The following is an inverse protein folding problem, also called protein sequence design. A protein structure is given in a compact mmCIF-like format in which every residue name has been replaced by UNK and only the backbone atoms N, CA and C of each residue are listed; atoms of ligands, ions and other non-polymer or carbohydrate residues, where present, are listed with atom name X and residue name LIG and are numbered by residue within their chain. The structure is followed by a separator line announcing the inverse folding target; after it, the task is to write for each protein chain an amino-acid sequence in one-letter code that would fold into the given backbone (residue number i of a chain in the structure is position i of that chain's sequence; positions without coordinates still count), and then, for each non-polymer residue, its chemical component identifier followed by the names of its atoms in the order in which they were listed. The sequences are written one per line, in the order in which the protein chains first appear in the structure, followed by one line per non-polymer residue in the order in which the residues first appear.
data_IF_575133205446
#
_entry.id   IF_575133205446
#
_cell.length_a   1.000
_cell.length_b   1.000
_cell.length_c   1.000
_cell.angle_alpha   90.00
_cell.angle_beta   90.00
_cell.angle_gamma   90.00
#
_symmetry.space_group_name_H-M   'P 1'
#
loop_
_entity.id
_entity.type
_entity.pdbx_description
1 polymer ?
#
# COMPACT_ATOMS: atom_id res chain seq x y z
N UNK A 1 -4.89 11.19 -0.42
CA UNK A 1 -6.49 10.62 -0.43
C UNK A 1 -6.62 10.12 -1.59
N UNK A 2 -7.03 8.21 -1.22
CA UNK A 2 -7.76 7.10 -1.89
C UNK A 2 -7.30 6.37 -2.64
N UNK A 3 -5.79 6.28 -1.94
CA UNK A 3 -4.24 5.20 -2.84
C UNK A 3 -4.41 3.94 -2.61
N UNK A 4 -5.58 3.59 -1.23
CA UNK A 4 -5.94 2.39 -0.20
C UNK A 4 -6.35 0.98 -1.13
N UNK A 5 -5.90 -0.08 -1.35
CA UNK A 5 -6.21 -1.11 -1.20
C UNK A 5 -7.47 -0.77 -1.17
N UNK A 6 -8.16 -0.66 -0.46
CA UNK A 6 -9.32 -1.22 0.19
C UNK A 6 -10.15 0.08 0.21
N UNK A 7 -9.80 1.34 -0.16
CA UNK A 7 -10.36 2.65 -0.56
C UNK A 7 -11.23 3.03 -1.71
N UNK A 8 -12.11 3.39 -1.51
CA UNK A 8 -13.43 3.50 -2.50
C UNK A 8 -13.12 5.16 -2.84
N UNK A 9 -12.62 6.09 -1.79
CA UNK A 9 -12.94 7.49 -1.94
C UNK A 9 -13.17 8.01 -3.38
N UNK A 10 -11.95 7.87 -4.31
CA UNK A 10 -11.67 8.21 -5.65
C UNK A 10 -12.75 7.96 -6.54
N UNK A 11 -13.82 6.91 -6.35
CA UNK A 11 -14.78 6.28 -6.96
C UNK A 11 -15.99 6.95 -6.52
N UNK A 12 -15.98 7.04 -5.15
CA UNK A 12 -17.48 7.44 -4.07
C UNK A 12 -17.39 8.83 -4.12
N UNK A 13 -16.70 9.93 -4.35
CA UNK A 13 -16.21 10.83 -3.82
C UNK A 13 -15.70 12.10 -5.24
N UNK A 14 -14.81 11.33 -5.83
CA UNK A 14 -14.33 11.69 -7.28
C UNK A 14 -13.01 12.49 -6.71
N UNK A 15 -12.66 12.20 -5.90
CA UNK A 15 -11.19 13.36 -5.24
C UNK A 15 -9.90 12.41 -4.58
N UNK A 16 -8.98 12.59 -4.76
CA UNK A 16 -7.51 12.11 -5.06
C UNK A 16 -6.67 12.48 -5.82
N UNK A 17 -5.10 12.21 -5.69
CA UNK A 17 -4.00 12.59 -6.24
C UNK A 17 -3.44 11.17 -6.28
N UNK A 18 -2.77 10.73 -7.60
CA UNK A 18 -2.22 9.82 -7.96
C UNK A 18 -0.60 9.71 -6.87
N UNK A 19 -0.74 8.58 -5.97
CA UNK A 19 0.30 8.69 -4.61
C UNK A 19 1.54 9.44 -4.97
N UNK A 20 2.19 8.92 -6.03
CA UNK A 20 3.70 9.07 -6.16
C UNK A 20 3.48 11.00 -6.62
N UNK A 21 2.62 11.28 -6.96
CA UNK A 21 2.76 12.81 -7.48
C UNK A 21 2.76 13.44 -5.86
N UNK A 22 1.52 13.02 -5.35
CA UNK A 22 1.10 13.25 -3.52
C UNK A 22 2.28 13.49 -2.78
N UNK A 23 3.25 12.63 -3.02
CA UNK A 23 4.69 12.19 -1.98
C UNK A 23 5.35 13.58 -2.64
N UNK A 24 5.94 13.58 -3.86
CA UNK A 24 6.99 14.21 -4.76
C UNK A 24 6.64 15.56 -4.03
N UNK A 25 4.88 16.14 -4.26
CA UNK A 25 4.74 17.27 -4.52
C UNK A 25 4.79 17.40 -2.65
N UNK A 26 4.07 16.69 -1.98
CA UNK A 26 3.93 17.47 -0.09
C UNK A 26 5.84 17.12 0.23
N UNK A 27 6.28 16.33 0.10
CA UNK A 27 7.65 15.98 -0.01
C UNK A 27 8.70 17.17 -0.05
N UNK A 28 8.39 18.02 -1.24
CA UNK A 28 9.13 18.86 -1.84
C UNK A 28 8.89 20.49 -1.06
N UNK A 29 7.73 20.41 -0.41
CA UNK A 29 7.65 21.56 0.87
C UNK A 29 7.86 20.97 1.78
N UNK A 30 7.96 20.05 2.53
CA UNK A 30 7.69 19.47 4.29
C UNK A 30 9.55 19.25 4.26
N UNK A 31 10.43 19.03 3.09
CA UNK A 31 11.64 19.10 2.74
C UNK A 31 12.17 20.79 3.65
N UNK A 32 11.67 21.74 3.27
CA UNK A 32 12.14 23.19 3.32
C UNK A 32 11.92 23.39 4.89
N UNK A 33 10.80 22.81 5.82
CA UNK A 33 10.98 22.92 6.79
C UNK A 33 11.49 22.04 7.84
N UNK A 34 12.21 20.71 7.03
CA UNK A 34 12.56 19.50 8.17
C UNK A 34 11.57 18.75 8.70
N UNK A 35 10.53 18.76 7.86
CA UNK A 35 9.26 17.67 8.54
C UNK A 35 9.45 16.52 7.55
N UNK A 36 9.45 15.85 8.10
CA UNK A 36 9.54 14.19 7.78
C UNK A 36 7.60 13.74 7.10
N UNK A 37 7.74 13.25 5.69
CA UNK A 37 6.86 12.61 4.96
C UNK A 37 6.36 11.29 5.53
N UNK A 38 5.11 10.77 5.44
CA UNK A 38 4.69 9.55 5.46
C UNK A 38 3.87 9.09 4.35
N UNK A 39 4.56 7.80 3.32
CA UNK A 39 3.47 7.61 2.17
C UNK A 39 2.70 6.46 2.60
N UNK A 40 1.24 6.81 2.85
CA UNK A 40 0.58 6.32 3.25
C UNK A 40 -0.53 5.73 2.23
N UNK A 41 -0.71 4.54 2.13
CA UNK A 41 -0.99 3.68 1.05
C UNK A 41 -0.61 3.20 -0.50
N UNK A 42 -1.43 2.46 -0.48
CA UNK A 42 -0.96 2.05 -2.49
C UNK A 42 0.33 1.21 -2.79
N UNK A 43 0.96 0.80 -1.55
CA UNK A 43 1.91 0.11 -1.68
C UNK A 43 1.57 -1.46 -1.97
N UNK A 44 2.10 -2.14 -3.53
CA UNK A 44 1.68 -3.53 -3.53
C UNK A 44 2.84 -4.30 -3.66
N UNK A 45 4.18 -3.98 -3.81
CA UNK A 45 5.87 -4.51 -3.70
C UNK A 45 6.72 -3.80 -2.91
N UNK A 46 7.63 -4.53 -2.51
CA UNK A 46 9.00 -3.66 -2.10
C UNK A 46 9.53 -2.66 -3.15
N UNK A 47 9.05 -2.82 -4.36
CA UNK A 47 9.43 -1.66 -5.39
C UNK A 47 8.76 -0.52 -5.16
N UNK A 48 7.30 -0.76 -4.91
CA UNK A 48 6.95 0.71 -4.73
C UNK A 48 7.18 1.44 -2.94
N UNK A 49 7.89 0.65 -2.23
CA UNK A 49 8.48 1.25 -0.92
C UNK A 49 9.54 2.18 -1.48
N UNK A 50 10.54 1.64 -2.68
CA UNK A 50 11.77 1.86 -2.58
C UNK A 50 11.46 3.15 -3.83
N UNK A 51 10.17 3.20 -4.85
CA UNK A 51 9.36 4.27 -5.41
C UNK A 51 9.24 5.42 -4.45
N UNK A 52 8.37 5.43 -3.31
CA UNK A 52 7.80 6.58 -2.73
C UNK A 52 8.98 6.28 -2.23
N UNK A 53 9.90 6.11 -0.94
CA UNK A 53 11.00 6.53 -0.29
C UNK A 53 12.02 7.54 -1.73
N UNK A 54 11.94 6.78 -2.77
CA UNK A 54 12.88 7.69 -3.67
C UNK A 54 12.39 9.25 -4.28
N UNK A 55 10.64 9.54 -4.08
CA UNK A 55 10.22 10.36 -4.42
C UNK A 55 10.02 11.68 -3.19
N UNK A 56 11.23 11.06 -2.21
CA UNK A 56 10.99 12.03 -1.00
C UNK A 56 10.38 11.35 0.71
N UNK A 57 9.57 10.84 0.60
CA UNK A 57 9.08 10.00 1.58
C UNK A 57 10.02 9.65 2.91
N UNK A 58 9.73 10.19 3.84
CA UNK A 58 10.75 9.23 5.15
C UNK A 58 10.69 8.04 5.43
N UNK A 59 9.37 7.93 5.55
CA UNK A 59 8.31 5.96 5.85
C UNK A 59 7.70 5.67 4.80
N UNK A 60 7.06 4.63 5.38
CA UNK A 60 5.99 4.26 4.60
C UNK A 60 4.70 3.74 5.32
N UNK A 61 3.29 3.52 5.12
CA UNK A 61 2.80 2.93 6.11
C UNK A 61 1.74 1.86 5.26
N UNK A 62 2.35 0.69 5.86
CA UNK A 62 1.20 -0.10 4.66
C UNK A 62 0.44 -0.71 5.85
N UNK A 63 -0.87 -1.21 4.77
CA UNK A 63 -2.30 -2.12 5.67
C UNK A 63 -1.94 -3.61 5.01
N UNK A 64 -2.67 -3.76 3.66
CA UNK A 64 -2.77 -4.95 3.14
C UNK A 64 -1.35 -5.89 2.76
N UNK A 65 -0.01 -5.22 3.37
CA UNK A 65 0.83 -5.90 2.76
C UNK A 65 1.38 -6.80 4.56
N UNK A 66 0.71 -6.35 5.11
CA UNK A 66 1.08 -6.46 6.70
C UNK A 66 -0.57 -7.31 7.41
N UNK A 67 -1.48 -7.09 6.74
CA UNK A 67 -3.21 -7.72 7.05
C UNK A 67 -3.50 -9.43 6.98
N UNK A 68 -2.33 -9.82 6.68
CA UNK A 68 -2.46 -10.91 6.51
C UNK A 68 -1.29 -12.10 7.29
N UNK A 69 -0.71 -11.41 8.27
CA UNK A 69 -0.07 -11.98 9.17
C UNK A 69 -0.26 -12.60 10.31
N UNK A 70 0.24 -13.37 10.99
CA UNK A 70 -0.04 -14.12 12.46
C UNK A 70 -0.34 -13.51 13.43
N UNK A 71 0.48 -11.58 13.28
CA UNK A 71 0.08 -10.61 14.23
C UNK A 71 -0.43 -9.64 14.32
N UNK A 72 -1.29 -9.94 12.83
CA UNK A 72 -2.83 -9.01 12.64
C UNK A 72 -4.08 -9.20 13.65
N UNK A 73 -4.48 -8.33 13.93
CA UNK A 73 -5.74 -8.88 14.32
C UNK A 73 -6.63 -9.64 13.60
N UNK A 74 -8.01 -10.58 14.19
CA UNK A 74 -8.53 -11.29 13.44
C UNK A 74 -7.98 -12.89 13.18
N UNK A 75 -8.69 -13.78 13.02
CA UNK A 75 -8.90 -15.50 12.90
C UNK A 75 -7.87 -15.74 11.64
N UNK A 76 -7.10 -17.11 11.74
CA UNK A 76 -7.22 -17.33 10.41
C UNK A 76 -8.47 -18.28 9.49
N UNK A 77 -9.05 -17.89 8.34
CA UNK A 77 -10.02 -18.38 7.68
C UNK A 77 -9.55 -19.44 6.63
N UNK A 78 -10.13 -20.51 6.43
CA UNK A 78 -9.69 -21.41 5.48
C UNK A 78 -10.83 -21.23 4.07
N UNK A 79 -10.68 -20.76 2.87
CA UNK A 79 -11.75 -20.58 2.29
C UNK A 79 -11.21 -21.02 1.06
N UNK A 80 -11.79 -22.19 0.14
CA UNK A 80 -11.45 -22.98 -1.34
C UNK A 80 -10.00 -23.66 -0.85
N UNK A 81 -9.80 -24.40 0.15
CA UNK A 81 -8.75 -24.84 0.20
C UNK A 81 -7.53 -24.17 0.50
N UNK A 82 -7.18 -22.63 0.75
CA UNK A 82 -6.54 -21.55 0.79
C UNK A 82 -6.88 -20.82 2.26
N UNK A 83 -5.83 -20.51 2.95
CA UNK A 83 -5.93 -19.76 4.49
C UNK A 83 -5.79 -18.14 3.98
N UNK A 84 -6.88 -17.35 4.41
CA UNK A 84 -6.92 -16.09 4.42
C UNK A 84 -6.94 -15.42 5.95
N UNK A 85 -7.04 -13.85 6.27
CA UNK A 85 -7.54 -12.58 6.67
C UNK A 85 -8.27 -11.89 6.58
N UNK A 86 -9.29 -11.55 7.19
CA UNK A 86 -10.12 -10.54 6.91
C UNK A 86 -9.03 -9.16 6.78
N UNK A 87 -9.58 -8.40 6.16
CA UNK A 87 -9.00 -6.54 6.04
C UNK A 87 -9.87 -6.62 5.59
N UNK A 88 -10.25 -5.05 5.72
CA UNK A 88 -11.73 -3.79 5.75
C UNK A 88 -10.82 -2.46 5.57
N UNK A 89 -11.66 -1.39 5.26
CA UNK A 89 -11.30 0.01 4.91
C UNK A 89 -11.63 0.26 6.20
N UNK A 90 -11.08 1.78 6.44
CA UNK A 90 -11.78 2.37 7.95
C UNK A 90 -13.19 2.84 7.49
N UNK A 91 -13.32 3.16 5.94
CA UNK A 91 -14.47 3.60 5.58
C UNK A 91 -15.74 2.66 5.06
N UNK A 92 -15.45 1.28 5.17
CA UNK A 92 -15.98 0.42 5.16
C UNK A 92 -17.58 0.00 6.15
N UNK A 93 -18.94 -0.05 5.99
CA UNK A 93 -19.60 -0.11 7.26
C UNK A 93 -19.31 -0.78 8.23
N UNK A 94 -18.83 -2.04 8.23
CA UNK A 94 -18.55 -2.64 9.40
C UNK A 94 -17.63 -1.86 10.36
N UNK A 95 -16.34 -1.11 9.67
CA UNK A 95 -15.71 -0.26 10.45
C UNK A 95 -16.23 1.14 11.03
N UNK A 96 -17.41 1.72 9.88
CA UNK A 96 -18.15 2.97 10.28
C UNK A 96 -18.92 3.00 11.42
N UNK A 97 -20.12 1.70 11.26
CA UNK A 97 -20.53 1.27 12.68
C UNK A 97 -19.57 0.71 14.16
N UNK A 98 -18.31 0.83 13.76
CA UNK A 98 -17.69 0.61 14.93
C UNK A 98 -17.06 1.78 15.73
N UNK A 99 -16.86 3.17 15.05
CA UNK A 99 -16.97 4.22 15.34
C UNK A 99 -15.71 4.75 14.50
N UNK A 100 -15.40 4.82 13.71
CA UNK A 100 -14.66 5.01 12.62
C UNK A 100 -15.29 5.86 11.43
N UNK A 101 -16.62 6.42 11.65
CA UNK A 101 -17.56 7.18 10.83
C UNK A 101 -16.84 8.74 11.00
N UNK A 102 -16.39 9.21 12.09
CA UNK A 102 -15.94 10.56 12.22
C UNK A 102 -15.08 10.52 11.39
N UNK A 103 -13.99 10.02 10.92
CA UNK A 103 -12.92 10.07 9.88
C UNK A 103 -13.32 10.86 8.61
N UNK A 104 -14.58 9.94 8.63
CA UNK A 104 -15.04 10.54 6.73
C UNK A 104 -16.40 11.53 6.99
N UNK A 105 -16.44 12.29 8.32
CA UNK A 105 -17.26 13.13 8.12
C UNK A 105 -18.56 13.34 8.37
N UNK A 106 -19.05 11.79 8.83
CA UNK A 106 -20.33 11.14 8.96
C UNK A 106 -20.42 10.90 10.28
N UNK A 107 -20.35 11.23 11.10
CA UNK A 107 -20.78 11.24 12.74
C UNK A 107 -21.82 11.67 12.96
N UNK A 108 -22.65 12.47 12.69
CA UNK A 108 -23.74 13.08 12.73
C UNK A 108 -25.08 12.17 12.00
N UNK A 109 -24.62 11.12 11.87
CA UNK A 109 -25.57 9.76 10.91
C UNK A 109 -25.72 8.84 11.86
N UNK A 110 -26.80 8.67 12.36
CA UNK A 110 -27.55 8.03 13.48
C UNK A 110 -27.59 6.13 12.71
N UNK A 111 -28.03 6.56 11.72
CA UNK A 111 -28.80 5.33 11.26
C UNK A 111 -27.48 4.96 9.84
N UNK A 112 -27.03 3.49 10.51
CA UNK A 112 -26.31 2.79 10.15
C UNK A 112 -26.31 2.36 8.44
N UNK A 113 -27.41 2.60 7.83
CA UNK A 113 -28.34 2.31 6.23
C UNK A 113 -27.82 3.47 6.16
N UNK A 114 -27.92 4.70 6.17
CA UNK A 114 -27.38 6.11 5.48
C UNK A 114 -26.07 6.46 5.01
N UNK A 115 -25.37 5.59 5.99
CA UNK A 115 -23.85 5.88 5.59
C UNK A 115 -23.36 5.58 4.49
N UNK A 116 -22.50 6.14 3.75
CA UNK A 116 -21.58 6.61 2.51
C UNK A 116 -20.65 6.01 2.35
N UNK A 117 -20.37 4.53 2.48
CA UNK A 117 -19.13 4.46 2.25
C UNK A 117 -18.23 4.19 1.58
N UNK A 118 -16.74 5.01 1.80
CA UNK A 118 -15.09 4.86 1.20
C UNK A 118 -14.58 4.05 1.02
N UNK A 119 -15.08 2.99 1.98
CA UNK A 119 -14.21 1.18 1.75
C UNK A 119 -14.86 0.45 1.59
N UNK A 120 -14.04 -0.74 1.50
CA UNK A 120 -14.84 -2.04 1.08
C UNK A 120 -14.21 -2.97 2.23
N UNK A 121 -14.64 -4.28 2.53
CA UNK A 121 -14.64 -5.38 3.43
C UNK A 121 -14.22 -6.51 2.22
N UNK A 122 -12.95 -7.23 3.04
CA UNK A 122 -12.53 -8.39 2.64
C UNK A 122 -11.38 -9.19 2.85
N UNK A 123 -10.47 -10.31 2.33
CA UNK A 123 -9.90 -10.84 2.85
C UNK A 123 -8.69 -10.78 1.85
N UNK A 124 -7.16 -10.87 2.94
CA UNK A 124 -5.84 -11.25 2.25
C UNK A 124 -5.58 -12.96 2.69
N UNK A 125 -5.10 -13.43 1.80
CA UNK A 125 -4.32 -14.41 1.84
C UNK A 125 -2.89 -14.60 3.06
N UNK A 126 -3.08 -15.50 3.64
CA UNK A 126 -2.14 -15.76 4.81
C UNK A 126 -1.16 -15.74 4.70
N UNK A 127 -0.35 -15.22 5.43
CA UNK A 127 1.27 -14.43 4.95
C UNK A 127 2.21 -15.04 6.10
N UNK A 128 1.80 -16.10 7.65
CA UNK A 128 2.83 -16.17 8.28
C UNK A 128 3.72 -14.97 9.48
N UNK A 129 4.70 -15.24 9.94
CA UNK A 129 4.94 -14.49 11.14
C UNK A 129 5.19 -12.60 9.98
N UNK A 130 5.29 -11.52 10.50
CA UNK A 130 5.68 -10.23 10.31
C UNK A 130 7.38 -10.54 9.79
N UNK A 131 8.15 -11.07 10.70
CA UNK A 131 9.55 -11.14 10.04
C UNK A 131 9.87 -11.24 8.66
N UNK A 132 9.34 -12.15 8.29
CA UNK A 132 9.47 -12.55 6.85
C UNK A 132 8.89 -11.65 5.90
N UNK A 133 7.81 -11.16 6.13
CA UNK A 133 7.41 -10.33 5.14
C UNK A 133 8.02 -9.12 5.24
N UNK A 134 8.44 -8.80 6.52
CA UNK A 134 9.21 -6.91 6.75
C UNK A 134 10.42 -7.35 5.98
N UNK A 135 11.47 -8.70 6.27
CA UNK A 135 13.00 -9.13 5.95
C UNK A 135 12.21 -9.06 3.85
N UNK A 136 11.70 -9.40 3.34
CA UNK A 136 11.88 -9.74 2.12
C UNK A 136 11.49 -7.52 1.50
N UNK A 137 10.60 -7.17 2.23
CA UNK A 137 10.21 -5.68 1.91
C UNK A 137 11.60 -4.79 1.94
N UNK A 138 12.50 -4.92 2.99
CA UNK A 138 14.26 -4.72 3.02
C UNK A 138 14.56 -4.70 2.09
N UNK A 139 14.54 -5.92 1.84
CA UNK A 139 15.55 -6.67 1.05
C UNK A 139 15.09 -6.04 -0.37
N UNK A 140 14.16 -5.68 -0.60
CA UNK A 140 13.78 -5.15 -2.01
C UNK A 140 13.97 -3.68 -1.55
N UNK A 141 14.32 -3.14 -0.96
CA UNK A 141 14.65 -1.46 -0.84
C UNK A 141 15.91 -1.43 -0.85
N UNK A 142 16.89 -2.16 -0.07
CA UNK A 142 18.80 -2.46 -0.46
C UNK A 142 18.98 -2.80 -1.56
N UNK A 143 18.12 -3.56 -2.08
CA UNK A 143 18.54 -3.84 -3.78
C UNK A 143 18.11 -2.59 -4.17
N UNK A 144 17.17 -1.86 -4.77
CA UNK A 144 16.94 -0.65 -4.85
C UNK A 144 17.98 0.88 -4.96
N UNK A 145 18.24 0.88 -3.61
CA UNK A 145 19.54 1.53 -2.80
C UNK A 145 20.63 1.00 -3.88
N UNK A 146 20.84 -0.43 -3.61
CA UNK A 146 21.91 -0.75 -4.37
C UNK A 146 22.25 -0.03 -6.19
N UNK A 147 21.07 -0.74 -6.85
CA UNK A 147 21.14 -0.08 -8.20
C UNK A 147 21.05 1.04 -8.56
N UNK A 148 20.63 2.25 -7.33
CA UNK A 148 20.36 3.48 -7.64
C UNK A 148 22.35 4.25 -6.68
N UNK A 149 22.73 3.32 -6.50
CA UNK A 149 24.13 4.11 -6.06
C UNK A 149 23.86 4.65 -4.69
N UNK A 150 22.76 4.62 -3.88
CA UNK A 150 22.59 5.36 -2.67
C UNK A 150 23.00 4.66 -1.41
N UNK A 151 24.04 4.96 -0.22
CA UNK A 151 24.34 4.50 0.45
C UNK A 151 22.85 4.78 2.02
N UNK A 152 22.61 5.73 1.66
CA UNK A 152 21.37 6.29 3.13
C UNK A 152 19.90 6.76 1.79
N UNK A 153 19.05 7.19 3.14
CA UNK A 153 17.64 7.21 2.40
C UNK A 153 18.03 8.43 2.05
N UNK A 154 18.90 9.44 2.56
CA UNK A 154 18.97 11.30 2.45
C UNK A 154 19.57 11.24 0.88
N UNK A 155 20.47 10.35 0.76
CA UNK A 155 21.01 10.31 -0.46
C UNK A 155 19.86 9.61 -1.64
N UNK A 156 19.25 8.80 -1.61
CA UNK A 156 18.08 8.58 -2.55
C UNK A 156 16.97 9.94 -3.23
N UNK A 157 17.09 10.36 -1.63
CA UNK A 157 16.25 11.40 -1.79
C UNK A 157 16.58 12.48 -2.50
N UNK A 158 17.94 12.52 -2.86
CA UNK A 158 18.84 13.75 -3.44
C UNK A 158 18.95 13.61 -5.01
N UNK A 159 19.52 12.10 -5.19
CA UNK A 159 20.21 11.82 -6.36
C UNK A 159 18.93 10.33 -7.13
N UNK A 160 17.76 9.85 -6.84
CA UNK A 160 17.08 9.17 -7.50
C UNK A 160 16.40 9.98 -8.30
N UNK A 161 16.62 9.31 -9.87
CA UNK A 161 15.81 9.94 -10.49
C UNK A 161 14.87 9.06 -11.42
N UNK A 162 13.53 9.38 -11.80
CA UNK A 162 12.04 8.48 -12.75
C UNK A 162 12.48 8.83 -13.83
N UNK A 163 12.24 7.64 -14.36
CA UNK A 163 11.66 7.58 -15.81
C UNK A 163 9.92 7.12 -16.09
N UNK A 164 9.22 7.47 -16.74
CA UNK A 164 7.86 7.07 -16.94
C UNK A 164 7.92 6.38 -17.96
N UNK A 165 6.96 5.41 -17.69
CA UNK A 165 6.77 4.48 -18.55
C UNK A 165 5.32 4.34 -19.32
N UNK A 166 5.24 3.75 -19.62
CA UNK A 166 3.40 3.35 -20.42
C UNK A 166 3.10 1.93 -19.88
N UNK A 167 1.66 1.53 -20.12
CA UNK A 167 1.21 0.45 -19.64
C UNK A 167 1.79 -0.70 -20.04
N UNK A 168 2.38 -0.46 -21.59
CA UNK A 168 3.64 -1.66 -21.79
C UNK A 168 4.79 -1.92 -21.32
N UNK A 169 5.44 -0.54 -20.71
CA UNK A 169 6.50 -1.28 -19.91
C UNK A 169 6.04 -1.46 -18.49
N UNK A 170 4.93 -1.20 -18.11
CA UNK A 170 4.63 -2.14 -17.06
C UNK A 170 3.85 -3.58 -17.44
N UNK A 171 4.20 -4.03 -18.41
CA UNK A 171 4.00 -5.55 -18.48
C UNK A 171 5.45 -6.36 -18.70
N UNK A 172 5.95 -4.99 -19.46
CA UNK A 172 7.30 -6.02 -19.24
C UNK A 172 8.42 -5.84 -18.09
N UNK A 173 7.93 -5.28 -17.36
CA UNK A 173 8.66 -4.85 -15.94
C UNK A 173 8.28 -5.88 -14.81
N UNK A 174 7.07 -6.49 -15.37
CA UNK A 174 5.98 -7.84 -14.54
C UNK A 174 6.88 -9.01 -15.49
N UNK A 175 6.51 -10.43 -15.02
CA UNK A 175 7.10 -11.92 -15.30
C UNK A 175 6.10 -11.88 -16.65
N UNK A 176 6.60 -12.29 -17.96
CA UNK A 176 5.35 -12.19 -18.87
C UNK A 176 5.90 -13.32 -20.35
N UNK A 177 5.13 -13.95 -20.89
CA UNK A 177 5.28 -15.09 -21.66
C UNK A 177 6.20 -16.30 -20.91
N UNK A 178 5.52 -16.51 -19.79
CA UNK A 178 6.04 -17.67 -19.17
C UNK A 178 5.50 -18.13 -17.95
N UNK A 179 5.01 -19.24 -17.90
CA UNK A 179 4.23 -19.91 -16.23
C UNK A 179 4.99 -19.73 -15.27
N UNK A 180 4.90 -19.42 -14.19
CA UNK A 180 5.33 -19.43 -12.50
C UNK A 180 4.68 -20.60 -12.26
N UNK A 181 6.00 -21.39 -12.14
CA UNK A 181 5.88 -22.85 -11.45
C UNK A 181 5.81 -23.20 -9.49
N UNK A 182 6.54 -22.22 -9.74
CA UNK A 182 7.03 -21.54 -7.82
C UNK A 182 6.63 -19.98 -7.40
N UNK A 183 5.93 -19.54 -6.90
CA UNK A 183 5.96 -18.89 -6.30
C UNK A 183 6.62 -18.13 -5.54
N UNK A 184 7.43 -17.17 -5.91
CA UNK A 184 8.96 -16.42 -4.98
C UNK A 184 8.13 -15.09 -3.30
N UNK A 185 8.77 -15.30 -2.17
CA UNK A 185 8.36 -14.83 -1.38
C UNK A 185 7.33 -13.21 -1.51
N UNK A 186 8.48 -12.82 -2.72
CA UNK A 186 8.43 -11.51 -2.69
C UNK A 186 7.70 -10.82 -3.70
N UNK A 187 6.91 -11.76 -4.83
CA UNK A 187 6.01 -11.91 -5.74
C UNK A 187 5.07 -12.39 -5.71
N UNK A 188 3.82 -11.68 -6.39
CA UNK A 188 2.50 -12.52 -6.87
C UNK A 188 1.83 -12.01 -7.79
N UNK A 189 1.34 -12.64 -8.36
CA UNK A 189 0.99 -12.01 -10.03
C UNK A 189 -0.43 -12.03 -9.60
N UNK A 190 -0.92 -10.67 -9.43
CA UNK A 190 -2.23 -10.51 -8.87
C UNK A 190 -3.30 -10.68 -10.50
N UNK A 191 -3.28 -12.16 -10.65
CA UNK A 191 -4.25 -12.21 -11.46
C UNK A 191 -5.79 -11.68 -11.01
N UNK A 192 -5.83 -10.24 -11.66
CA UNK A 192 -7.09 -9.40 -11.44
C UNK A 192 -7.72 -9.00 -12.78
#
# INVERSE_FOLDING_TARGET
IGPGSICTTRVVAGVGVPQLSAVMEVSALARKHGVPVIADGGIKSSGDIAKAIAAGASTVMVGSLLAGTDESPGEVVLYQGRTYKDYRGMGSLGAMARGSADRYFQEEVRDNMKLVPEGVEGRVPYKGPVAGVVHQLIGGLKAAMGYTGNGTIADMHKNAKFRRITGAGIRESHVHDVMVTREPPNYRVNNS
#
